data_IF_439677489862
#
_entry.id   IF_439677489862
#
_cell.length_a   1.000
_cell.length_b   1.000
_cell.length_c   1.000
_cell.angle_alpha   90.00
_cell.angle_beta   90.00
_cell.angle_gamma   90.00
#
_symmetry.space_group_name_H-M   'P 1'
#
loop_
_entity.id
_entity.type
_entity.pdbx_description
1 polymer ?
#
# COMPACT_ATOMS: atom_id res chain seq x y z
N UNK A 1 -18.98 13.08 -2.58
CA UNK A 1 -18.25 13.52 -2.67
C UNK A 1 -17.06 12.85 -4.16
N UNK A 2 -17.53 13.48 -5.42
CA UNK A 2 -16.52 12.75 -6.63
C UNK A 2 -15.24 12.30 -6.31
N UNK A 3 -14.72 11.51 -5.97
CA UNK A 3 -13.49 11.53 -6.52
C UNK A 3 -13.12 11.16 -7.61
N UNK A 4 -12.62 12.05 -8.74
CA UNK A 4 -12.25 11.83 -9.71
C UNK A 4 -10.69 10.42 -10.05
N UNK A 5 -11.61 9.63 -10.47
CA UNK A 5 -10.13 8.59 -11.20
C UNK A 5 -9.17 9.57 -11.63
N UNK A 6 -8.03 9.52 -10.82
CA UNK A 6 -6.58 9.49 -11.37
C UNK A 6 -6.34 8.08 -11.88
N UNK A 7 -5.96 8.00 -12.60
CA UNK A 7 -5.60 6.74 -13.61
C UNK A 7 -4.24 6.93 -13.46
N UNK A 8 -3.47 6.58 -11.95
CA UNK A 8 -2.16 6.45 -11.84
C UNK A 8 -1.93 5.01 -12.04
N UNK A 9 -0.26 5.04 -12.26
CA UNK A 9 0.68 3.61 -13.04
C UNK A 9 1.04 3.31 -11.32
N UNK A 10 0.72 4.06 -10.24
CA UNK A 10 1.53 3.15 -9.29
C UNK A 10 0.04 2.47 -8.80
N UNK A 11 0.99 1.56 -7.79
CA UNK A 11 -0.50 0.73 -7.62
C UNK A 11 -0.62 0.87 -5.95
N UNK A 12 -1.19 1.78 -5.81
CA UNK A 12 -2.02 3.09 -4.62
C UNK A 12 -3.24 3.54 -5.11
N UNK A 13 -4.03 3.57 -4.36
CA UNK A 13 -5.06 3.95 -4.46
C UNK A 13 -6.15 4.69 -3.24
N UNK A 14 -7.24 5.35 -3.17
CA UNK A 14 -7.87 5.81 -2.24
C UNK A 14 -9.05 5.85 -2.28
N UNK A 15 -10.11 5.00 -2.13
CA UNK A 15 -11.38 4.63 -2.37
C UNK A 15 -12.26 4.83 -1.12
N UNK A 16 -13.12 4.92 -1.19
CA UNK A 16 -14.36 4.82 -0.35
C UNK A 16 -14.88 3.24 -0.22
N UNK A 17 -14.76 2.48 0.94
CA UNK A 17 -14.93 0.67 1.13
C UNK A 17 -16.12 0.86 1.58
N UNK A 18 -16.83 -0.09 2.09
CA UNK A 18 -18.33 -0.78 2.15
C UNK A 18 -18.03 -1.84 2.46
N UNK A 19 -18.59 -2.39 3.96
CA UNK A 19 -18.03 -3.84 4.62
C UNK A 19 -18.80 -3.98 5.81
N UNK A 20 -17.97 -5.15 6.24
CA UNK A 20 -18.43 -5.53 7.47
C UNK A 20 -16.78 -5.22 8.52
N UNK A 21 -16.30 -4.76 9.42
CA UNK A 21 -15.22 -4.69 10.36
C UNK A 21 -14.88 -6.22 10.47
N UNK A 22 -13.69 -6.41 10.14
CA UNK A 22 -12.77 -7.70 10.55
C UNK A 22 -13.09 -7.99 11.97
N UNK A 23 -12.62 -7.00 13.17
CA UNK A 23 -13.10 -7.24 14.24
C UNK A 23 -14.18 -7.95 14.74
N UNK A 24 -15.50 -7.55 14.34
CA UNK A 24 -16.62 -7.66 14.55
C UNK A 24 -17.03 -8.80 14.05
N UNK A 25 -16.80 -9.43 12.42
CA UNK A 25 -16.86 -10.75 12.24
C UNK A 25 -16.32 -11.56 13.04
N UNK A 26 -14.84 -11.34 13.49
CA UNK A 26 -14.35 -12.32 14.43
C UNK A 26 -14.73 -12.38 15.74
N UNK A 27 -15.21 -11.33 16.46
CA UNK A 27 -16.08 -11.64 17.52
C UNK A 27 -17.23 -12.26 17.57
N UNK A 28 -17.73 -12.14 16.59
CA UNK A 28 -19.78 -12.76 16.48
C UNK A 28 -18.77 -14.41 15.95
N UNK A 29 -17.86 -14.61 15.46
CA UNK A 29 -17.27 -16.24 15.30
C UNK A 29 -16.77 -16.56 16.61
N UNK A 30 -16.97 -15.86 17.65
CA UNK A 30 -16.11 -16.26 19.16
C UNK A 30 -14.93 -16.33 19.38
N UNK A 31 -14.07 -15.13 18.62
CA UNK A 31 -12.67 -14.62 18.66
C UNK A 31 -12.41 -13.71 19.87
N UNK A 32 -11.99 -13.76 20.89
CA UNK A 32 -11.46 -13.45 21.95
C UNK A 32 -10.41 -12.05 21.66
N UNK A 33 -10.85 -11.04 22.38
CA UNK A 33 -10.03 -10.23 22.22
C UNK A 33 -8.97 -9.62 23.01
N UNK A 34 -9.16 -10.73 24.22
CA UNK A 34 -8.19 -10.41 25.30
C UNK A 34 -6.78 -11.38 25.18
N UNK A 35 -6.54 -12.36 24.19
CA UNK A 35 -5.19 -13.21 24.00
C UNK A 35 -5.34 -12.98 22.66
N UNK A 36 -4.46 -12.31 22.36
CA UNK A 36 -4.48 -11.95 21.00
C UNK A 36 -2.77 -12.21 20.72
N UNK A 37 -2.10 -12.21 21.29
CA UNK A 37 -0.29 -12.01 21.54
C UNK A 37 0.51 -13.67 20.42
N UNK A 38 0.92 -13.15 19.74
CA UNK A 38 1.24 -14.08 18.82
C UNK A 38 0.19 -14.93 17.43
N UNK A 39 -0.70 -15.19 18.07
CA UNK A 39 -1.95 -15.32 16.98
C UNK A 39 -2.00 -14.39 15.94
N UNK A 40 -2.51 -14.95 14.77
CA UNK A 40 -2.36 -14.22 13.23
C UNK A 40 -4.05 -14.79 13.09
N UNK A 41 -4.66 -13.86 12.25
CA UNK A 41 -5.60 -13.66 11.13
C UNK A 41 -5.41 -13.86 10.01
N UNK A 42 -5.21 -15.50 9.29
CA UNK A 42 -5.01 -15.77 7.87
C UNK A 42 -6.33 -15.36 7.10
N UNK A 43 -5.81 -15.19 5.87
CA UNK A 43 -6.68 -14.87 4.70
C UNK A 43 -6.04 -15.75 3.73
N UNK A 44 -7.46 -16.51 2.87
CA UNK A 44 -7.02 -17.14 1.69
C UNK A 44 -8.16 -16.65 0.56
N UNK A 45 -7.46 -16.68 -1.02
CA UNK A 45 -8.58 -16.42 -2.23
C UNK A 45 -8.89 -17.69 -2.77
N UNK A 46 -9.57 -17.73 -3.52
CA UNK A 46 -10.08 -18.82 -4.49
C UNK A 46 -9.37 -18.83 -5.22
N UNK A 47 -8.76 -18.43 -5.32
CA UNK A 47 -7.65 -18.62 -7.15
C UNK A 47 -6.62 -19.19 -7.14
N UNK A 48 -6.09 -20.31 -7.52
CA UNK A 48 -4.91 -21.06 -7.99
C UNK A 48 -3.82 -20.84 -8.51
N UNK A 49 -2.80 -20.16 -7.69
CA UNK A 49 -1.81 -19.44 -8.93
C UNK A 49 -0.83 -20.31 -8.39
N UNK A 50 0.68 -20.38 -9.72
CA UNK A 50 1.32 -21.10 -9.30
C UNK A 50 2.85 -20.70 -8.31
N UNK A 51 2.59 -21.49 -7.32
CA UNK A 51 4.17 -21.23 -6.33
C UNK A 51 5.35 -20.43 -7.39
N UNK A 52 5.74 -19.50 -7.69
CA UNK A 52 6.69 -18.79 -8.37
C UNK A 52 8.25 -19.07 -7.28
N UNK A 53 8.61 -19.74 -7.70
CA UNK A 53 10.15 -19.65 -6.81
C UNK A 53 10.95 -19.09 -7.42
N UNK A 54 11.57 -18.31 -6.31
CA UNK A 54 12.49 -17.31 -6.98
C UNK A 54 13.84 -18.01 -6.79
N UNK A 55 14.75 -17.42 -6.93
CA UNK A 55 15.99 -17.74 -6.33
C UNK A 55 16.39 -17.84 -4.96
N UNK A 56 15.17 -18.12 -4.20
CA UNK A 56 14.87 -18.45 -2.75
C UNK A 56 15.61 -19.58 -2.32
N UNK A 57 15.82 -19.82 -0.63
CA UNK A 57 16.27 -20.94 -0.56
C UNK A 57 15.41 -22.33 0.07
N UNK A 58 14.78 -22.40 -1.28
CA UNK A 58 13.56 -23.64 -1.09
C UNK A 58 13.93 -24.46 -2.32
N UNK A 59 14.68 -25.47 -1.95
CA UNK A 59 14.92 -26.65 -2.70
C UNK A 59 14.01 -27.58 -2.93
N UNK A 60 13.28 -27.58 -1.70
CA UNK A 60 12.28 -28.80 -1.40
C UNK A 60 10.53 -28.35 -1.86
N UNK A 61 10.16 -27.21 -2.38
CA UNK A 61 9.06 -27.22 -3.59
C UNK A 61 8.89 -27.28 -4.90
N UNK A 62 8.21 -28.09 -4.99
CA UNK A 62 8.39 -28.35 -6.53
C UNK A 62 7.64 -27.09 -7.52
N UNK A 63 8.44 -26.85 -8.18
CA UNK A 63 8.13 -25.70 -9.51
C UNK A 63 6.81 -25.94 -10.08
N UNK A 64 5.92 -24.93 -9.79
CA UNK A 64 4.82 -25.05 -10.72
C UNK A 64 3.31 -25.61 -9.99
N UNK A 65 3.82 -25.91 -8.74
CA UNK A 65 2.34 -26.45 -7.87
C UNK A 65 1.63 -25.24 -7.84
N UNK A 66 0.14 -25.11 -8.17
CA UNK A 66 -1.02 -24.76 -7.77
C UNK A 66 -0.96 -24.77 -6.00
N UNK A 67 -0.89 -23.14 -5.77
CA UNK A 67 -0.85 -22.98 -4.27
C UNK A 67 -2.32 -21.53 -4.38
N UNK A 68 -3.27 -21.58 -3.09
CA UNK A 68 -3.76 -20.58 -2.53
C UNK A 68 -3.43 -19.44 -2.38
N UNK A 69 -3.79 -18.02 -3.80
CA UNK A 69 -2.91 -16.83 -2.51
C UNK A 69 -3.72 -16.66 -1.16
N UNK A 70 -2.80 -16.50 -0.51
CA UNK A 70 -3.30 -16.18 0.92
C UNK A 70 -2.26 -15.41 1.85
N UNK A 71 -2.50 -15.03 3.13
CA UNK A 71 -1.68 -13.75 3.53
C UNK A 71 -2.34 -13.66 5.09
N UNK A 72 -1.78 -13.36 6.34
CA UNK A 72 -1.91 -13.03 7.50
C UNK A 72 -1.28 -12.29 7.93
N UNK A 73 -2.86 -11.59 8.79
CA UNK A 73 -1.41 -10.23 9.80
C UNK A 73 -2.17 -10.77 11.17
N UNK A 74 -1.16 -9.82 12.03
CA UNK A 74 -1.67 -10.34 13.37
C UNK A 74 -3.13 -9.83 14.17
N UNK A 75 -3.13 -11.18 15.02
CA UNK A 75 -4.58 -10.66 15.69
C UNK A 75 -4.70 -9.40 16.19
N UNK A 76 -3.94 -8.99 16.69
CA UNK A 76 -3.82 -7.85 17.70
C UNK A 76 -4.21 -6.81 16.61
N UNK A 77 -3.95 -6.50 15.44
CA UNK A 77 -4.05 -5.47 14.51
C UNK A 77 -5.93 -5.50 14.05
N UNK A 78 -6.12 -6.88 14.06
CA UNK A 78 -7.64 -7.71 12.95
C UNK A 78 -8.44 -6.86 14.16
N UNK A 79 -8.03 -7.45 15.42
CA UNK A 79 -9.07 -6.96 16.82
C UNK A 79 -9.00 -5.50 17.14
N UNK A 80 -7.76 -4.15 16.54
CA UNK A 80 -8.36 -3.35 16.86
C UNK A 80 -8.81 -2.47 16.02
N UNK A 81 -9.98 -1.83 16.73
CA UNK A 81 -10.60 -0.86 15.59
C UNK A 81 -9.49 0.25 14.74
N UNK A 82 -8.76 0.77 15.39
CA UNK A 82 -8.44 1.94 15.26
C UNK A 82 -7.84 1.94 13.51
N UNK A 83 -7.35 0.13 13.01
CA UNK A 83 -6.88 -0.21 11.77
C UNK A 83 -8.04 -0.43 10.48
N UNK A 84 -9.03 -0.09 10.93
CA UNK A 84 -10.47 -0.08 10.26
C UNK A 84 -9.98 -1.35 8.73
N UNK A 85 -9.76 -2.44 9.83
CA UNK A 85 -9.64 -3.81 8.56
C UNK A 85 -10.78 -4.12 8.34
N UNK A 86 -11.10 -4.23 7.21
CA UNK A 86 -12.52 -4.57 6.37
C UNK A 86 -12.31 -5.47 5.51
N UNK A 87 -13.73 -6.42 5.10
CA UNK A 87 -14.25 -7.57 4.46
C UNK A 87 -15.50 -6.62 3.34
N UNK A 88 -14.93 -6.14 2.66
CA UNK A 88 -15.63 -5.25 1.91
C UNK A 88 -16.03 -5.93 0.74
N UNK A 89 -17.64 -5.34 0.10
CA UNK A 89 -18.40 -5.41 -1.01
C UNK A 89 -18.23 -4.72 -1.85
N UNK A 90 -18.52 -3.21 -1.67
CA UNK A 90 -18.67 -2.22 -1.92
C UNK A 90 -17.02 -0.90 -2.39
N UNK A 91 -17.60 -0.73 -3.40
CA UNK A 91 -16.10 0.75 -3.53
C UNK A 91 -16.94 1.71 -3.89
N UNK A 92 -16.56 2.87 -3.87
CA UNK A 92 -17.18 4.00 -4.20
C UNK A 92 -18.58 3.77 -4.27
N UNK A 93 -18.97 3.57 -3.46
CA UNK A 93 -20.70 3.21 -3.99
C UNK A 93 -21.41 2.47 -4.12
N UNK A 94 -20.41 1.45 -5.11
CA UNK A 94 -20.93 0.17 -6.26
C UNK A 94 -20.45 -0.58 -5.80
N UNK A 95 -21.44 -1.99 -6.07
CA UNK A 95 -20.65 -3.15 -5.68
C UNK A 95 -19.23 -3.54 -6.39
N UNK A 96 -18.47 -4.27 -5.65
CA UNK A 96 -17.00 -4.65 -6.42
C UNK A 96 -17.32 -5.63 -7.90
N UNK A 97 -16.83 -5.00 -9.00
CA UNK A 97 -16.61 -5.54 -10.12
C UNK A 97 -15.54 -6.91 -9.83
N UNK A 98 -15.90 -7.96 -11.10
CA UNK A 98 -14.74 -8.94 -10.46
C UNK A 98 -13.73 -8.61 -10.69
N UNK A 99 -12.89 -8.26 -11.55
CA UNK A 99 -11.94 -8.02 -11.02
C UNK A 99 -11.18 -7.16 -10.09
N UNK A 100 -11.69 -6.13 -9.42
CA UNK A 100 -11.73 -6.00 -7.70
C UNK A 100 -12.21 -6.82 -6.61
N UNK A 101 -12.58 -8.46 -7.21
CA UNK A 101 -12.58 -9.42 -5.99
C UNK A 101 -14.08 -9.51 -5.43
N UNK A 102 -14.87 -8.92 -6.72
CA UNK A 102 -16.26 -9.59 -6.48
C UNK A 102 -16.40 -10.87 -6.09
N UNK A 103 -17.49 -11.55 -5.06
CA UNK A 103 -18.49 -10.95 -4.28
C UNK A 103 -17.58 -10.12 -2.67
N UNK A 104 -16.52 -10.63 -2.19
CA UNK A 104 -15.81 -9.84 -1.55
C UNK A 104 -14.44 -9.80 -1.27
N UNK A 105 -13.90 -8.87 -0.50
CA UNK A 105 -12.28 -8.57 -0.43
C UNK A 105 -12.30 -7.92 0.96
N UNK A 106 -10.68 -8.32 1.00
CA UNK A 106 -9.95 -7.78 2.35
C UNK A 106 -9.32 -6.48 2.05
N UNK A 107 -9.63 -5.37 3.25
CA UNK A 107 -8.91 -4.11 2.73
C UNK A 107 -8.68 -3.87 3.95
N UNK A 108 -7.20 -3.95 4.69
CA UNK A 108 -6.11 -3.46 5.01
C UNK A 108 -5.69 -2.24 4.68
N UNK A 109 -6.15 -1.00 5.84
CA UNK A 109 -5.81 0.75 5.17
C UNK A 109 -4.27 0.71 5.28
N UNK A 110 -3.53 1.30 4.83
CA UNK A 110 -2.04 1.49 4.72
C UNK A 110 -1.36 0.38 4.10
N UNK A 111 -1.96 -1.24 4.15
CA UNK A 111 -1.06 -2.16 3.60
C UNK A 111 -0.87 -2.26 2.04
N UNK A 112 0.38 -2.96 1.81
CA UNK A 112 0.62 -2.92 0.43
C UNK A 112 -0.45 -3.61 -0.28
N UNK A 113 -0.98 -3.56 -1.06
CA UNK A 113 -2.19 -4.34 -2.42
C UNK A 113 -1.79 -6.11 -1.99
N UNK A 114 -0.65 -6.45 -1.56
CA UNK A 114 0.06 -8.04 -1.85
C UNK A 114 -0.85 -8.54 -0.65
N UNK A 115 -1.53 -7.47 0.51
CA UNK A 115 -1.99 -7.97 1.48
C UNK A 115 -3.31 -7.94 1.66
N UNK A 116 -4.11 -7.42 0.57
CA UNK A 116 -5.85 -7.09 0.21
C UNK A 116 -6.22 -8.04 -0.78
N UNK A 117 -6.40 -9.35 -0.35
CA UNK A 117 -7.04 -10.31 -1.18
C UNK A 117 -8.10 -9.88 -1.63
N UNK A 118 -8.23 -10.48 -3.04
CA UNK A 118 -9.52 -10.38 -3.28
C UNK A 118 -10.27 -12.00 -3.41
N UNK A 119 -11.40 -11.88 -4.04
CA UNK A 119 -12.22 -13.23 -3.91
C UNK A 119 -11.87 -14.27 -2.36
N UNK A 120 -12.11 -13.38 -1.54
CA UNK A 120 -11.71 -13.90 -0.18
C UNK A 120 -12.74 -15.04 0.10
N UNK A 121 -12.23 -16.44 0.10
CA UNK A 121 -12.50 -17.61 0.43
C UNK A 121 -12.79 -18.34 1.82
N UNK A 122 -11.68 -17.63 2.85
CA UNK A 122 -11.39 -18.44 4.05
C UNK A 122 -10.92 -17.30 4.80
N UNK A 123 -10.80 -17.56 5.99
CA UNK A 123 -10.36 -16.38 7.37
C UNK A 123 -10.49 -18.02 8.54
N UNK A 124 -9.29 -17.42 8.80
CA UNK A 124 -8.29 -18.61 10.00
C UNK A 124 -8.07 -17.80 11.17
N UNK A 125 -7.65 -18.37 12.22
CA UNK A 125 -7.45 -17.67 13.36
C UNK A 125 -6.10 -18.97 13.73
N UNK A 126 -4.96 -18.65 13.60
CA UNK A 126 -3.81 -19.41 13.68
C UNK A 126 -2.37 -18.84 14.47
N UNK A 127 -1.86 -19.77 15.18
CA UNK A 127 -1.08 -19.33 16.52
C UNK A 127 0.16 -18.74 15.72
N UNK A 128 0.87 -18.55 14.58
CA UNK A 128 1.41 -18.27 14.17
C UNK A 128 1.03 -17.32 12.72
N UNK A 129 2.44 -16.74 11.69
CA UNK A 129 2.43 -16.10 10.82
C UNK A 129 2.19 -17.48 9.93
N UNK A 130 1.30 -16.63 8.98
CA UNK A 130 1.30 -18.31 7.90
C UNK A 130 2.26 -18.21 6.95
N UNK A 131 2.75 -19.51 6.73
CA UNK A 131 3.88 -20.10 5.67
C UNK A 131 3.38 -20.09 4.35
N UNK A 132 2.01 -19.23 3.93
CA UNK A 132 1.62 -19.36 1.99
C UNK A 132 2.40 -18.89 1.57
N UNK A 133 2.99 -19.65 0.28
CA UNK A 133 3.72 -18.87 -0.35
C UNK A 133 4.00 -17.39 -0.58
N UNK A 134 3.21 -16.68 -1.46
CA UNK A 134 2.69 -15.26 -1.66
C UNK A 134 2.77 -14.64 -0.02
N UNK A 135 2.57 -14.89 1.07
CA UNK A 135 3.38 -13.90 2.07
C UNK A 135 4.79 -14.47 2.89
N UNK A 136 5.00 -15.49 2.61
CA UNK A 136 6.29 -15.86 3.57
C UNK A 136 7.35 -16.00 2.50
N UNK A 137 7.26 -16.11 0.84
CA UNK A 137 8.47 -16.45 0.18
C UNK A 137 7.97 -14.76 -0.59
N UNK A 138 7.12 -13.90 -0.38
CA UNK A 138 7.22 -12.73 -1.53
C UNK A 138 6.90 -11.49 -0.85
N UNK A 139 6.61 -10.54 -0.81
CA UNK A 139 6.37 -9.21 -0.53
C UNK A 139 7.31 -8.95 0.43
N UNK A 140 9.46 -8.84 0.61
CA UNK A 140 10.19 -8.78 1.29
C UNK A 140 10.66 -7.64 0.92
N UNK A 141 11.52 -6.50 1.47
CA UNK A 141 12.31 -5.77 1.06
C UNK A 141 13.07 -5.39 1.82
N UNK A 142 14.80 -5.74 1.25
CA UNK A 142 15.60 -6.26 1.71
C UNK A 142 16.82 -4.59 2.24
N UNK A 143 17.75 -4.16 2.74
CA UNK A 143 18.04 -2.82 2.61
C UNK A 143 19.32 -2.73 1.13
N UNK A 144 19.26 -1.97 0.79
CA UNK A 144 19.95 -1.98 -0.96
C UNK A 144 21.77 -2.17 -0.77
N UNK A 145 22.19 -2.52 0.45
CA UNK A 145 23.52 -2.73 0.37
C UNK A 145 23.55 -4.33 0.79
N UNK A 146 22.24 -5.23 1.09
CA UNK A 146 22.46 -6.89 0.71
C UNK A 146 22.17 -7.24 -0.32
N UNK A 147 23.16 -7.81 -0.76
CA UNK A 147 23.22 -8.93 -2.20
C UNK A 147 21.96 -9.92 -1.97
N UNK A 148 21.89 -10.60 -3.40
CA UNK A 148 21.03 -11.92 -3.43
C UNK A 148 22.26 -12.52 -2.47
N UNK A 149 23.43 -12.92 -2.88
CA UNK A 149 24.05 -13.79 -2.36
C UNK A 149 24.40 -13.60 -0.83
N UNK A 150 24.56 -13.04 0.04
CA UNK A 150 24.47 -12.26 1.18
C UNK A 150 22.87 -12.77 1.94
N UNK A 151 22.14 -11.85 1.24
CA UNK A 151 20.53 -12.56 1.46
C UNK A 151 20.29 -14.16 1.76
N UNK A 152 20.69 -15.08 1.04
CA UNK A 152 20.84 -15.86 0.97
C UNK A 152 21.42 -16.79 1.93
N UNK A 153 23.05 -16.55 2.41
CA UNK A 153 23.87 -17.03 2.99
C UNK A 153 23.10 -16.68 4.38
N UNK A 154 22.91 -15.21 4.66
CA UNK A 154 22.95 -14.40 6.03
C UNK A 154 20.66 -14.85 6.60
N UNK A 155 20.26 -15.71 5.90
CA UNK A 155 19.00 -15.60 6.12
C UNK A 155 17.70 -14.38 5.73
N UNK A 156 18.75 -13.44 5.64
CA UNK A 156 17.93 -12.23 5.58
C UNK A 156 16.42 -12.21 4.61
N UNK A 157 16.29 -12.49 3.81
CA UNK A 157 14.71 -12.77 3.21
C UNK A 157 13.90 -13.06 4.03
N UNK A 158 14.24 -13.80 5.58
CA UNK A 158 13.09 -14.32 5.87
C UNK A 158 12.58 -13.80 7.78
N UNK A 159 13.66 -12.64 7.61
CA UNK A 159 13.82 -12.23 9.12
C UNK A 159 12.31 -11.31 8.70
N UNK A 160 11.70 -11.15 10.50
CA UNK A 160 10.90 -10.69 10.58
C UNK A 160 10.63 -8.83 10.08
N UNK A 161 11.46 -8.17 10.14
CA UNK A 161 11.90 -6.58 10.20
C UNK A 161 11.90 -6.91 8.45
N UNK A 162 12.21 -7.32 7.67
CA UNK A 162 11.91 -7.76 6.00
C UNK A 162 10.26 -7.85 5.54
N UNK A 163 9.58 -8.12 6.52
CA UNK A 163 8.15 -8.43 5.66
C UNK A 163 7.54 -6.64 5.16
N UNK A 164 7.32 -6.99 4.16
CA UNK A 164 6.71 -5.85 3.50
C UNK A 164 5.22 -6.10 3.85
N UNK A 165 4.69 -5.40 4.74
CA UNK A 165 3.17 -4.95 5.30
C UNK A 165 2.53 -3.59 4.98
N UNK A 166 3.18 -2.59 5.67
CA UNK A 166 2.68 -1.39 5.54
C UNK A 166 3.40 -0.88 4.38
N UNK A 167 2.74 0.32 3.96
CA UNK A 167 3.19 1.21 2.65
C UNK A 167 4.46 2.50 3.29
N UNK A 168 4.90 2.64 2.80
CA UNK A 168 6.77 3.10 2.97
C UNK A 168 5.63 4.75 2.31
N UNK A 169 6.13 5.50 3.00
CA UNK A 169 6.61 7.07 2.71
C UNK A 169 7.06 7.16 1.15
N UNK A 170 6.09 7.96 0.67
CA UNK A 170 6.44 7.88 -1.08
C UNK A 170 5.99 9.36 -1.62
N UNK A 171 6.40 9.91 -2.82
CA UNK A 171 5.47 10.56 -3.38
C UNK A 171 6.04 10.79 -4.71
N UNK A 172 5.10 11.19 -5.59
CA UNK A 172 5.29 11.43 -7.18
C UNK A 172 4.64 12.57 -7.62
N UNK A 173 5.44 13.29 -8.90
CA UNK A 173 4.91 14.26 -9.42
C UNK A 173 4.10 14.03 -10.22
N UNK A 174 2.63 14.33 -10.46
CA UNK A 174 1.53 13.62 -11.52
C UNK A 174 1.45 14.75 -12.55
N UNK A 175 1.94 16.03 -12.47
CA UNK A 175 1.64 17.36 -13.51
C UNK A 175 3.30 18.39 -13.15
N UNK A 176 4.44 18.65 -13.89
CA UNK A 176 4.02 18.17 -15.30
C UNK A 176 4.17 16.37 -15.51
N UNK A 177 3.88 15.79 -16.52
CA UNK A 177 4.23 14.52 -16.72
C UNK A 177 5.73 14.12 -17.30
N UNK A 178 6.14 13.05 -16.86
CA UNK A 178 7.60 12.82 -17.22
C UNK A 178 7.69 12.59 -19.10
N UNK A 179 9.06 13.84 -18.93
CA UNK A 179 9.17 14.39 -20.37
C UNK A 179 8.21 15.49 -21.20
N UNK A 180 7.53 15.79 -19.97
CA UNK A 180 6.63 16.55 -20.61
C UNK A 180 7.65 17.75 -20.67
N UNK A 181 7.11 18.31 -22.96
CA UNK A 181 7.93 19.67 -23.38
C UNK A 181 6.84 20.50 -22.83
N UNK A 182 7.54 22.15 -22.13
CA UNK A 182 6.76 23.47 -21.54
C UNK A 182 7.34 24.41 -22.86
N UNK A 183 6.72 24.72 -23.79
CA UNK A 183 7.42 25.73 -24.28
C UNK A 183 7.31 26.78 -24.03
N UNK A 184 8.53 27.70 -23.76
CA UNK A 184 9.78 28.47 -22.95
C UNK A 184 8.61 29.84 -23.50
N UNK A 185 8.83 29.88 -24.66
CA UNK A 185 8.61 31.55 -25.44
C UNK A 185 6.99 31.39 -25.35
N UNK A 186 5.97 30.83 -25.13
CA UNK A 186 4.63 30.65 -25.15
C UNK A 186 4.39 31.21 -23.53
N UNK A 187 4.80 30.68 -22.99
CA UNK A 187 4.83 30.71 -21.29
C UNK A 187 5.95 31.65 -20.55
N UNK A 188 6.82 32.50 -21.16
CA UNK A 188 7.43 33.89 -20.60
C UNK A 188 6.30 34.54 -19.63
N UNK A 189 6.58 34.81 -18.48
CA UNK A 189 5.88 35.46 -17.05
C UNK A 189 4.61 34.45 -16.73
N UNK A 190 4.49 33.21 -17.43
CA UNK A 190 3.43 32.39 -16.62
C UNK A 190 3.83 31.58 -15.70
N UNK A 191 3.30 31.39 -14.55
CA UNK A 191 3.29 30.16 -13.78
C UNK A 191 2.76 29.24 -14.12
N UNK A 192 3.81 28.20 -13.88
CA UNK A 192 3.18 26.56 -14.06
C UNK A 192 3.03 25.71 -12.62
N UNK A 193 1.91 25.21 -12.89
CA UNK A 193 1.51 24.35 -11.83
C UNK A 193 2.09 23.37 -11.54
N UNK A 194 2.82 23.14 -10.48
CA UNK A 194 3.17 21.34 -10.25
C UNK A 194 2.58 20.82 -9.37
N UNK A 195 1.92 19.52 -9.44
CA UNK A 195 1.26 18.37 -8.80
C UNK A 195 1.76 17.39 -8.58
N UNK A 196 1.22 16.76 -7.19
CA UNK A 196 1.41 15.50 -7.14
C UNK A 196 0.70 14.68 -6.18
N UNK A 197 1.09 13.60 -5.78
CA UNK A 197 0.77 12.91 -4.34
C UNK A 197 1.81 12.65 -3.37
N UNK A 198 1.74 12.73 -2.02
CA UNK A 198 2.18 11.67 -1.15
C UNK A 198 1.81 11.06 -0.20
N UNK A 199 1.99 9.78 0.29
CA UNK A 199 1.21 8.72 1.14
C UNK A 199 1.95 8.09 1.75
N UNK A 200 1.60 6.93 2.95
CA UNK A 200 2.58 6.54 3.67
C UNK A 200 1.38 5.36 4.29
N UNK A 201 1.50 4.49 4.84
CA UNK A 201 1.27 3.66 5.45
C UNK A 201 1.04 3.79 7.09
N UNK A 202 0.63 2.79 7.93
CA UNK A 202 0.18 2.62 9.09
C UNK A 202 -0.32 4.11 9.94
N UNK A 203 -1.76 4.22 9.15
CA UNK A 203 -2.03 5.76 9.35
C UNK A 203 -1.60 6.81 9.66
N UNK A 204 -0.55 6.98 9.37
CA UNK A 204 0.60 8.33 10.00
C UNK A 204 -0.14 9.15 8.99
N UNK A 205 0.50 10.27 8.92
CA UNK A 205 0.05 11.71 8.46
C UNK A 205 0.93 12.33 7.57
N UNK A 206 1.41 12.59 6.65
CA UNK A 206 2.11 13.20 5.64
C UNK A 206 2.24 14.40 6.55
N UNK A 207 3.38 14.90 6.74
CA UNK A 207 3.24 16.73 7.68
C UNK A 207 4.08 17.93 6.71
N UNK A 208 5.07 17.14 6.03
CA UNK A 208 5.60 18.35 4.10
C UNK A 208 5.89 17.40 3.23
N UNK A 209 5.72 18.18 2.49
CA UNK A 209 6.35 17.85 0.85
C UNK A 209 6.81 18.93 0.35
N UNK A 210 8.01 18.89 0.05
CA UNK A 210 8.97 19.65 -0.49
C UNK A 210 9.40 19.31 -1.98
N UNK A 211 9.22 20.82 -2.99
CA UNK A 211 9.55 20.35 -4.31
C UNK A 211 11.10 21.33 -5.10
N UNK A 212 11.87 20.42 -5.55
CA UNK A 212 13.02 20.98 -6.63
C UNK A 212 13.14 21.09 -7.55
N UNK A 213 13.09 21.85 -8.02
CA UNK A 213 13.46 22.54 -9.13
C UNK A 213 14.09 22.61 -10.29
N UNK A 214 15.36 22.56 -9.62
CA UNK A 214 16.80 23.30 -10.09
C UNK A 214 17.85 21.39 -9.52
N UNK A 215 17.35 20.36 -9.59
CA UNK A 215 18.07 19.28 -9.33
C UNK A 215 18.35 19.09 -7.99
N UNK A 216 17.67 19.58 -7.00
CA UNK A 216 17.65 19.58 -5.39
C UNK A 216 18.44 20.34 -4.80
N UNK A 217 19.33 21.39 -5.90
CA UNK A 217 19.98 22.70 -4.48
C UNK A 217 19.27 23.34 -4.20
N UNK A 218 17.62 23.62 -4.49
CA UNK A 218 16.73 24.44 -3.70
C UNK A 218 15.28 23.85 -3.74
N UNK A 219 14.96 23.73 -2.04
CA UNK A 219 13.19 23.13 -2.03
C UNK A 219 12.20 24.38 -1.50
N UNK A 220 11.75 24.15 -2.19
CA UNK A 220 10.73 25.25 -2.21
C UNK A 220 9.21 23.81 -1.21
N UNK A 221 8.74 24.65 -0.28
CA UNK A 221 7.85 23.62 0.30
C UNK A 221 6.34 24.18 -0.27
N UNK A 222 5.22 23.00 -0.93
CA UNK A 222 4.24 22.18 -1.06
C UNK A 222 3.09 22.64 -0.33
N UNK A 223 1.92 23.63 -0.74
CA UNK A 223 0.88 23.02 -0.26
C UNK A 223 0.38 22.02 0.08
N UNK A 224 -0.13 21.52 0.98
CA UNK A 224 -0.93 20.19 0.94
C UNK A 224 -2.82 20.57 1.36
N UNK A 225 -2.93 19.97 -0.13
CA UNK A 225 -4.67 19.78 0.23
C UNK A 225 -4.61 18.49 1.27
N UNK A 226 -5.07 18.16 1.93
CA UNK A 226 -5.91 16.94 2.54
C UNK A 226 -7.30 17.28 2.43
N UNK A 227 -7.96 15.76 1.83
CA UNK A 227 -9.22 15.26 1.65
C UNK A 227 -10.24 14.85 2.69
N UNK A 228 -9.03 13.85 3.77
CA UNK A 228 -9.74 13.79 4.74
C UNK A 228 -9.21 14.30 6.40
N UNK A 229 -10.20 14.89 7.37
CA UNK A 229 -9.94 14.36 8.48
C UNK A 229 -9.60 12.96 9.13
N UNK A 230 -8.80 13.06 9.94
CA UNK A 230 -8.19 11.67 10.72
C UNK A 230 -9.65 11.04 11.33
N UNK A 231 -9.60 9.71 11.27
CA UNK A 231 -10.53 8.80 12.16
C UNK A 231 -10.51 9.10 13.13
N UNK A 232 -11.89 8.82 14.31
CA UNK A 232 -11.89 9.21 15.36
C UNK A 232 -10.82 8.25 16.63
N UNK A 233 -10.21 7.77 15.78
CA UNK A 233 -8.58 6.97 16.40
C UNK A 233 -7.58 7.89 16.20
N UNK A 234 -7.54 9.32 15.29
CA UNK A 234 -6.24 9.54 14.64
C UNK A 234 -5.29 9.27 13.84
N UNK A 235 -6.33 8.54 12.97
CA UNK A 235 -5.86 7.42 11.73
C UNK A 235 -5.59 8.69 10.57
N UNK A 236 -4.83 8.14 9.65
CA UNK A 236 -4.47 9.03 8.09
C UNK A 236 -4.56 7.92 7.34
N UNK A 237 -6.14 7.79 5.99
CA UNK A 237 -6.03 6.96 5.42
C UNK A 237 -5.70 7.46 3.92
N UNK A 238 -5.91 8.48 3.42
CA UNK A 238 -5.65 9.16 2.20
C UNK A 238 -4.11 9.43 1.99
N UNK A 239 -4.14 9.62 1.03
CA UNK A 239 -2.69 10.69 0.37
C UNK A 239 -3.07 11.99 0.41
N UNK A 240 -1.88 13.03 0.40
CA UNK A 240 -1.87 14.23 0.32
C UNK A 240 -1.43 15.19 -0.71
N UNK A 241 -1.90 15.92 -1.10
CA UNK A 241 -0.67 17.23 -2.14
C UNK A 241 -1.43 18.03 -2.93
N UNK A 242 -1.36 18.79 -3.41
CA UNK A 242 -1.20 19.93 -4.14
C UNK A 242 -0.44 21.24 -3.86
N UNK A 243 0.11 21.27 -4.89
CA UNK A 243 1.61 22.31 -5.45
C UNK A 243 0.88 23.84 -6.04
N UNK A 244 1.12 25.01 -5.55
CA UNK A 244 0.70 25.98 -6.07
C UNK A 244 2.07 26.51 -7.07
N UNK A 245 1.98 27.26 -8.24
CA UNK A 245 2.62 27.91 -8.30
C UNK A 245 4.01 28.34 -8.51
N UNK A 246 5.08 28.25 -9.67
CA UNK A 246 6.42 28.76 -9.42
C UNK A 246 6.50 28.89 -10.72
N UNK A 247 7.27 31.00 -10.73
CA UNK A 247 7.52 31.17 -12.21
C UNK A 247 8.87 30.85 -12.34
N UNK A 248 9.00 30.61 -13.69
CA UNK A 248 9.92 30.44 -14.74
C UNK A 248 11.65 29.84 -13.72
N UNK A 249 12.04 28.69 -14.74
CA UNK A 249 13.64 28.09 -14.96
C UNK A 249 13.29 26.69 -14.68
N UNK A 250 11.84 26.20 -14.96
CA UNK A 250 12.04 24.56 -15.00
C UNK A 250 13.55 24.20 -15.80
N UNK A 251 14.58 23.93 -15.41
CA UNK A 251 15.83 22.62 -15.83
C UNK A 251 15.29 21.38 -15.48
N UNK A 252 15.46 20.70 -16.53
CA UNK A 252 14.78 19.62 -16.76
C UNK A 252 15.31 18.17 -15.81
N UNK A 253 15.23 18.48 -14.06
CA UNK A 253 15.28 16.98 -13.73
C UNK A 253 14.79 17.61 -12.34
N UNK A 254 13.58 16.62 -11.93
CA UNK A 254 12.70 17.18 -10.45
C UNK A 254 13.25 15.87 -9.63
N UNK A 255 13.22 16.40 -8.46
CA UNK A 255 13.42 15.61 -7.36
C UNK A 255 12.46 15.93 -6.44
N UNK A 256 12.43 14.73 -5.88
CA UNK A 256 11.21 14.65 -4.40
C UNK A 256 11.62 13.41 -3.63
N UNK A 257 12.00 14.36 -2.32
CA UNK A 257 11.79 14.21 -0.63
C UNK A 257 10.99 13.72 0.01
#
# INVERSE_FOLDING_TARGET
LEFRRVLFRSGVSTNVWKGCLLRDLLLAAGVSDTNTRGMHVEFIGVEDLPNKVGPGPFPDEPWGKLVKYGTSIPLARAMNPAYDVLIAWEANGEKLQPDHGYPVRLIIPGYIGGRMIKWLKKINVIPHETKNHYHYHDNRILPPQITAEESLKGNWWYKPEYIFNELNINSAIASPLHNEELPIAQNIDKTYNISGYAYTGGGRKITRVEVSVDGGVHWELATLDRKEEPTEYGMYWCWVWRSEEHTSELQSRQYLV
#
